data_IF_062511348301
#
_entry.id   IF_062511348301
#
_cell.length_a   1.000
_cell.length_b   1.000
_cell.length_c   1.000
_cell.angle_alpha   90.00
_cell.angle_beta   90.00
_cell.angle_gamma   90.00
#
_symmetry.space_group_name_H-M   'P 1'
#
loop_
_entity.id
_entity.type
_entity.pdbx_description
1 polymer ?
#
# COMPACT_ATOMS: atom_id res chain seq x y z
N UNK A 1 -11.90 -38.45 -8.63
CA UNK A 1 -11.98 -37.02 -8.70
C UNK A 1 -12.06 -35.80 -8.28
N UNK A 2 -12.64 -35.95 -6.68
CA UNK A 2 -13.56 -34.57 -5.57
C UNK A 2 -12.04 -34.17 -4.87
N UNK A 3 -10.50 -35.08 -5.02
CA UNK A 3 -10.01 -34.57 -4.06
C UNK A 3 -8.98 -33.25 -4.38
N UNK A 4 -8.80 -33.26 -6.38
CA UNK A 4 -8.11 -32.34 -6.72
C UNK A 4 -8.39 -31.20 -6.80
N UNK A 5 -9.85 -30.81 -6.60
CA UNK A 5 -10.76 -30.06 -6.70
C UNK A 5 -10.49 -29.00 -5.50
N UNK A 6 -10.76 -29.53 -4.10
CA UNK A 6 -10.34 -28.87 -3.09
C UNK A 6 -8.83 -28.25 -2.54
N UNK A 7 -7.80 -29.09 -2.95
CA UNK A 7 -6.72 -28.71 -2.81
C UNK A 7 -6.43 -27.29 -3.42
N UNK A 8 -6.63 -27.54 -4.86
CA UNK A 8 -6.47 -26.14 -5.76
C UNK A 8 -7.41 -24.74 -5.32
N UNK A 9 -8.37 -25.03 -4.63
CA UNK A 9 -9.00 -23.87 -4.39
C UNK A 9 -8.63 -23.37 -2.91
N UNK A 10 -7.74 -24.34 -2.25
CA UNK A 10 -7.57 -23.89 -0.67
C UNK A 10 -5.95 -22.98 -1.32
N UNK A 11 -4.81 -23.69 -1.83
CA UNK A 11 -4.07 -22.62 -2.44
C UNK A 11 -4.09 -21.44 -2.94
N UNK A 12 -5.16 -21.56 -4.06
CA UNK A 12 -5.73 -19.86 -4.57
C UNK A 12 -6.13 -19.32 -3.12
N UNK A 13 -7.10 -19.40 -2.24
CA UNK A 13 -7.00 -18.85 -0.65
C UNK A 13 -6.03 -18.34 -0.42
N UNK A 14 -4.88 -19.40 -0.44
CA UNK A 14 -3.83 -18.51 0.85
C UNK A 14 -2.91 -17.85 -0.35
N UNK A 15 -2.69 -17.61 -1.74
CA UNK A 15 -2.16 -16.39 -2.43
C UNK A 15 -3.04 -15.34 -2.26
N UNK A 16 -4.38 -15.38 -2.15
CA UNK A 16 -5.39 -13.70 -1.90
C UNK A 16 -4.51 -13.41 -0.94
N UNK A 17 -4.89 -14.60 0.24
CA UNK A 17 -4.44 -13.70 1.56
C UNK A 17 -2.77 -13.65 1.80
N UNK A 18 -2.26 -13.78 1.12
CA UNK A 18 -0.20 -13.33 1.07
C UNK A 18 -0.66 -12.00 0.54
N UNK A 19 -1.34 -11.96 -0.67
CA UNK A 19 -1.49 -10.94 -1.32
C UNK A 19 -2.13 -9.29 -0.60
N UNK A 20 -2.96 -9.59 0.32
CA UNK A 20 -3.43 -8.62 1.06
C UNK A 20 -2.39 -8.54 2.60
N UNK A 21 -1.49 -9.43 2.79
CA UNK A 21 -0.65 -8.53 4.03
C UNK A 21 0.32 -8.09 2.95
N UNK A 22 0.34 -7.58 1.80
CA UNK A 22 2.01 -6.61 1.31
C UNK A 22 1.05 -5.30 1.40
N UNK A 23 0.17 -4.84 2.01
CA UNK A 23 -0.72 -3.62 1.76
C UNK A 23 -0.60 -3.01 2.61
N UNK A 24 0.10 -3.24 3.54
CA UNK A 24 0.32 -2.24 4.97
C UNK A 24 1.46 -1.16 4.66
N UNK A 25 1.56 -0.10 4.63
CA UNK A 25 2.18 1.27 4.56
C UNK A 25 2.60 1.41 5.86
N UNK A 26 3.77 1.08 5.81
CA UNK A 26 4.41 1.44 7.52
C UNK A 26 4.82 2.92 7.32
N UNK A 27 3.83 3.44 8.59
CA UNK A 27 4.27 4.61 8.93
C UNK A 27 5.20 5.16 9.99
N UNK A 28 6.20 5.30 9.51
CA UNK A 28 7.65 5.39 10.05
C UNK A 28 8.12 6.99 10.23
N UNK A 29 7.79 7.45 11.45
CA UNK A 29 8.54 8.45 11.64
C UNK A 29 9.81 8.45 11.33
N UNK A 30 10.04 9.98 10.65
CA UNK A 30 11.53 10.51 10.01
C UNK A 30 12.07 11.47 10.78
N UNK A 31 12.88 11.26 11.01
CA UNK A 31 13.92 12.66 11.36
C UNK A 31 14.45 13.19 10.51
N UNK A 32 14.54 14.45 10.47
CA UNK A 32 15.09 15.45 8.83
C UNK A 32 16.43 16.39 9.84
N UNK A 33 17.40 16.64 9.85
CA UNK A 33 18.19 17.92 10.47
C UNK A 33 18.26 19.03 9.74
N UNK A 34 17.43 19.89 10.20
CA UNK A 34 17.42 21.03 8.72
C UNK A 34 18.38 21.80 9.13
N UNK A 35 19.00 22.37 10.13
CA UNK A 35 20.40 22.94 10.17
C UNK A 35 20.97 21.83 11.62
N UNK A 36 22.55 22.03 11.20
CA UNK A 36 23.25 22.79 10.10
C UNK A 36 23.16 21.59 9.13
N UNK A 37 23.01 22.23 7.87
CA UNK A 37 23.27 21.67 6.57
C UNK A 37 24.49 21.33 6.06
N UNK A 38 24.57 20.09 5.39
CA UNK A 38 26.04 19.40 4.96
C UNK A 38 27.06 20.10 3.80
N UNK A 39 27.88 20.97 4.02
CA UNK A 39 28.60 21.87 3.47
C UNK A 39 28.27 22.27 2.06
N UNK A 40 27.92 21.55 0.68
CA UNK A 40 27.84 20.97 0.05
C UNK A 40 26.22 21.34 -0.71
N UNK A 41 25.75 21.25 0.47
CA UNK A 41 23.96 22.02 -0.48
C UNK A 41 23.42 23.42 0.15
N UNK A 42 22.28 24.23 -0.50
CA UNK A 42 22.10 25.15 0.10
C UNK A 42 21.30 25.24 0.75
N UNK A 43 21.05 25.96 1.90
CA UNK A 43 20.14 25.88 2.95
C UNK A 43 18.78 26.00 2.87
N UNK A 44 18.23 25.17 3.38
CA UNK A 44 16.75 24.78 3.17
C UNK A 44 15.88 25.71 3.41
N UNK A 45 16.14 26.89 4.03
CA UNK A 45 15.98 27.55 4.96
C UNK A 45 15.62 29.27 4.18
N UNK A 46 14.63 29.50 4.47
CA UNK A 46 14.07 30.94 3.64
C UNK A 46 14.13 31.81 4.83
N UNK A 47 14.52 33.29 4.86
CA UNK A 47 14.79 34.11 5.64
C UNK A 47 13.81 35.39 5.50
N UNK A 48 13.23 35.71 6.26
CA UNK A 48 12.49 37.55 6.28
C UNK A 48 13.37 38.21 7.40
N UNK A 49 12.99 39.58 7.02
CA UNK A 49 13.47 40.74 8.31
C UNK A 49 15.06 40.74 7.93
N UNK A 50 15.64 40.89 9.43
CA UNK A 50 17.00 40.97 9.87
C UNK A 50 17.67 39.72 9.90
N UNK A 51 17.19 38.54 9.24
CA UNK A 51 17.27 37.26 9.86
C UNK A 51 18.59 36.85 8.73
N UNK A 52 19.58 36.09 9.08
CA UNK A 52 20.79 35.89 8.21
C UNK A 52 20.81 33.93 8.73
N UNK A 53 21.65 33.24 7.62
CA UNK A 53 22.04 32.25 8.08
C UNK A 53 23.64 32.07 7.51
N UNK A 54 24.07 31.37 8.79
CA UNK A 54 25.55 31.53 8.59
C UNK A 54 25.88 29.55 8.76
N UNK A 55 27.07 29.39 8.46
CA UNK A 55 27.76 27.91 8.61
C UNK A 55 27.47 27.28 9.80
N UNK A 56 27.14 27.85 11.48
CA UNK A 56 27.45 27.76 12.61
C UNK A 56 26.13 28.15 13.17
N UNK A 57 25.34 28.98 12.16
CA UNK A 57 24.19 29.56 13.17
C UNK A 57 23.38 30.15 12.21
N UNK A 58 21.71 29.92 12.69
CA UNK A 58 21.21 30.97 11.79
C UNK A 58 21.14 32.13 12.88
N UNK A 59 20.99 33.04 12.29
CA UNK A 59 21.00 34.56 13.14
C UNK A 59 19.67 35.13 12.99
N UNK A 60 18.30 35.41 13.68
CA UNK A 60 17.06 35.79 13.85
C UNK A 60 17.06 37.63 14.04
N UNK A 61 17.88 37.86 14.58
CA UNK A 61 17.92 39.39 15.33
C UNK A 61 19.75 39.50 15.18
N UNK A 62 19.70 40.85 15.28
CA UNK A 62 21.09 41.36 15.86
C UNK A 62 20.66 42.78 16.48
N UNK A 63 21.61 43.66 17.20
CA UNK A 63 21.80 44.65 18.18
C UNK A 63 20.64 45.71 17.66
N UNK A 64 20.27 46.15 18.40
CA UNK A 64 18.82 47.28 17.99
C UNK A 64 17.34 46.63 17.98
N UNK A 65 16.61 47.52 17.50
CA UNK A 65 15.34 47.49 16.87
C UNK A 65 14.91 47.00 15.36
N UNK A 66 15.44 44.79 15.74
CA UNK A 66 15.47 43.93 14.68
C UNK A 66 14.80 43.35 15.12
N UNK A 67 14.21 42.55 13.50
CA UNK A 67 12.99 41.40 13.99
C UNK A 67 13.82 40.52 12.65
N UNK A 68 13.48 38.89 12.92
CA UNK A 68 14.09 38.33 11.82
C UNK A 68 13.05 37.26 12.01
N UNK A 69 12.88 36.62 10.77
CA UNK A 69 12.14 35.10 10.74
C UNK A 69 13.42 34.09 9.90
N UNK A 70 13.27 32.84 10.45
CA UNK A 70 14.11 32.28 9.47
C UNK A 70 12.29 30.64 9.61
N UNK A 71 12.81 30.08 8.08
CA UNK A 71 11.78 28.82 8.09
C UNK A 71 12.27 28.11 7.31
N UNK A 72 12.09 26.56 7.36
CA UNK A 72 12.27 25.65 6.73
C UNK A 72 11.04 25.65 5.12
N UNK A 73 12.18 26.10 4.05
CA UNK A 73 11.39 26.30 3.11
C UNK A 73 10.64 25.46 2.12
N UNK A 74 10.42 24.21 2.89
CA UNK A 74 9.30 23.12 2.21
C UNK A 74 8.05 23.03 2.76
N UNK A 75 6.79 22.83 2.71
CA UNK A 75 5.77 22.77 3.17
C UNK A 75 5.58 21.91 4.16
N UNK A 76 5.26 21.88 5.49
CA UNK A 76 4.84 21.03 6.26
C UNK A 76 3.10 20.65 6.22
N UNK A 77 3.08 19.73 6.05
CA UNK A 77 1.93 19.05 6.21
C UNK A 77 0.82 19.15 7.43
N UNK A 78 0.08 19.37 7.97
CA UNK A 78 -0.52 19.73 9.42
C UNK A 78 -1.57 18.75 9.42
N UNK A 79 -2.20 18.56 8.09
CA UNK A 79 -3.56 17.24 8.13
C UNK A 79 -3.39 17.37 7.18
N UNK A 80 -4.58 16.05 6.48
CA UNK A 80 -5.11 15.81 4.84
C UNK A 80 -6.90 15.67 5.36
N UNK A 81 -7.10 16.04 4.14
CA UNK A 81 -8.56 15.93 3.87
C UNK A 81 -9.54 14.28 3.46
N UNK A 82 -8.87 13.71 2.93
CA UNK A 82 -8.85 12.22 2.68
C UNK A 82 -9.44 11.35 3.73
N UNK A 83 -8.51 11.98 4.60
CA UNK A 83 -9.07 10.90 6.02
C UNK A 83 -8.82 11.34 7.19
N UNK A 84 -9.08 12.68 7.65
CA UNK A 84 -9.30 13.03 8.86
C UNK A 84 -8.26 13.07 9.57
N UNK A 85 -7.14 12.60 9.70
CA UNK A 85 -5.81 12.09 10.14
C UNK A 85 -5.12 13.41 10.84
N UNK A 86 -4.78 13.98 11.67
CA UNK A 86 -3.86 15.01 11.85
C UNK A 86 -2.37 14.32 12.08
N UNK A 87 -1.82 15.16 11.35
CA UNK A 87 -0.06 14.96 10.92
C UNK A 87 0.72 14.94 12.63
N UNK A 88 1.16 13.70 13.35
CA UNK A 88 1.70 14.08 14.14
C UNK A 88 3.28 14.73 13.68
N UNK A 89 3.82 15.34 14.94
CA UNK A 89 4.90 15.86 14.48
C UNK A 89 6.20 16.47 15.84
N UNK A 90 7.72 16.27 15.09
CA UNK A 90 8.31 16.85 17.23
C UNK A 90 9.25 17.41 15.97
N UNK A 91 9.56 18.73 17.23
CA UNK A 91 10.86 19.47 16.68
C UNK A 91 11.77 19.71 17.54
N UNK A 92 13.29 19.39 17.37
CA UNK A 92 14.14 19.93 18.88
C UNK A 92 15.43 20.98 18.34
N UNK A 93 15.51 21.90 19.00
CA UNK A 93 16.00 23.11 18.37
C UNK A 93 17.55 23.73 19.91
N UNK A 94 18.39 23.61 19.40
CA UNK A 94 19.31 24.20 20.06
C UNK A 94 19.10 26.18 20.05
N UNK A 95 19.10 27.08 20.89
CA UNK A 95 19.49 28.34 20.81
C UNK A 95 19.97 29.38 21.75
N UNK A 96 20.39 30.17 21.66
CA UNK A 96 20.78 30.84 22.77
C UNK A 96 20.08 32.94 22.07
N UNK A 97 20.10 33.11 23.44
CA UNK A 97 19.92 34.46 23.58
C UNK A 97 20.84 35.15 24.42
N UNK A 98 21.65 35.79 23.62
CA UNK A 98 22.65 37.08 24.41
C UNK A 98 22.49 38.03 24.47
N UNK A 99 22.45 38.90 25.41
CA UNK A 99 22.63 40.50 25.76
C UNK A 99 23.70 40.93 25.35
N UNK A 100 24.20 42.16 24.87
CA UNK A 100 25.66 43.13 25.15
C UNK A 100 25.15 43.75 26.62
N UNK A 101 24.47 44.09 27.31
CA UNK A 101 24.41 44.76 28.66
C UNK A 101 24.40 43.56 29.63
N UNK A 102 24.21 42.23 29.55
CA UNK A 102 23.95 41.07 30.80
C UNK A 102 22.35 41.18 30.82
N UNK A 103 21.89 42.05 30.73
CA UNK A 103 20.31 41.77 31.61
C UNK A 103 19.43 41.96 30.25
N UNK A 104 18.58 40.82 30.55
CA UNK A 104 18.02 40.22 28.98
C UNK A 104 16.46 41.21 29.41
N UNK A 105 15.82 42.05 28.78
CA UNK A 105 14.81 42.77 29.24
C UNK A 105 13.92 43.16 27.50
N UNK A 106 13.93 42.83 26.99
CA UNK A 106 12.76 42.95 25.59
C UNK A 106 13.30 42.21 24.79
N UNK A 107 12.02 41.85 24.12
CA UNK A 107 12.17 40.85 23.11
C UNK A 107 11.64 39.18 22.98
N UNK A 108 11.89 38.85 22.73
CA UNK A 108 11.86 36.70 22.70
C UNK A 108 12.24 35.77 21.31
N UNK A 109 12.27 35.20 21.63
CA UNK A 109 12.07 34.11 20.46
C UNK A 109 10.55 33.09 20.36
N UNK A 110 10.15 32.66 19.15
CA UNK A 110 9.15 31.79 19.02
C UNK A 110 9.42 30.91 17.79
N UNK A 111 9.08 29.67 18.18
CA UNK A 111 8.91 28.46 17.24
C UNK A 111 7.05 28.70 16.72
N UNK A 112 7.31 29.03 15.52
CA UNK A 112 6.16 29.61 14.78
C UNK A 112 5.74 28.57 13.06
N UNK A 113 4.39 28.10 13.53
CA UNK A 113 3.42 27.71 12.10
C UNK A 113 2.71 28.54 12.59
N UNK A 114 2.59 28.83 10.52
CA UNK A 114 1.66 30.50 9.70
C UNK A 114 1.57 29.58 8.49
N UNK A 115 0.76 30.35 7.91
CA UNK A 115 0.33 29.75 6.27
C UNK A 115 1.37 29.82 5.47
N UNK A 116 1.29 29.27 4.72
CA UNK A 116 2.20 29.17 3.22
C UNK A 116 1.61 30.24 2.39
N UNK A 117 3.61 31.19 2.97
CA UNK A 117 3.19 32.85 2.03
C UNK A 117 3.65 33.50 3.37
N UNK A 118 3.03 33.38 4.67
CA UNK A 118 3.03 34.37 5.42
C UNK A 118 4.34 35.30 5.51
N UNK A 119 3.87 36.67 5.63
CA UNK A 119 4.99 37.20 5.73
C UNK A 119 4.74 37.95 6.78
N UNK A 120 6.09 38.68 7.63
CA UNK A 120 6.88 39.48 8.59
C UNK A 120 5.68 40.58 8.29
N UNK A 121 4.54 40.71 9.15
CA UNK A 121 3.91 41.87 9.52
C UNK A 121 4.68 43.17 9.50
N UNK A 122 4.24 44.90 9.08
CA UNK A 122 4.77 45.48 9.54
C UNK A 122 5.17 46.45 10.94
N UNK A 123 5.86 47.03 11.72
CA UNK A 123 5.18 47.12 13.23
C UNK A 123 5.50 46.16 14.28
N UNK A 124 6.28 45.31 13.76
CA UNK A 124 6.30 43.42 14.92
C UNK A 124 7.33 43.79 15.63
N UNK A 125 7.79 44.36 15.52
CA UNK A 125 9.05 44.42 16.39
C UNK A 125 8.78 44.09 18.47
N UNK A 126 9.68 44.00 19.27
CA UNK A 126 9.45 43.86 20.91
C UNK A 126 8.70 42.77 21.04
N UNK A 127 7.58 42.78 22.00
CA UNK A 127 6.53 41.79 22.25
C UNK A 127 5.55 41.31 21.06
N UNK A 128 5.83 42.10 20.42
CA UNK A 128 5.06 41.15 18.96
C UNK A 128 5.71 40.13 18.11
N UNK A 129 6.69 40.57 18.93
CA UNK A 129 7.81 39.08 18.19
C UNK A 129 7.78 38.33 17.20
N UNK A 130 7.89 39.57 15.81
CA UNK A 130 8.10 39.54 14.79
C UNK A 130 6.68 38.54 14.15
N UNK A 131 5.60 38.19 14.98
CA UNK A 131 4.31 37.09 14.29
C UNK A 131 3.46 38.05 14.25
N UNK A 132 2.98 39.69 14.86
CA UNK A 132 1.88 40.09 15.13
C UNK A 132 2.05 41.36 14.78
N UNK A 133 0.90 42.22 15.08
CA UNK A 133 1.51 44.00 14.90
C UNK A 133 -0.53 44.38 15.56
N UNK A 134 -0.39 45.68 15.65
CA UNK A 134 -1.68 45.82 16.31
C UNK A 134 -3.04 45.79 16.04
N UNK A 135 -2.80 45.82 14.45
CA UNK A 135 -4.18 45.13 13.74
C UNK A 135 -4.62 43.86 13.24
N UNK A 136 -3.33 43.55 13.73
CA UNK A 136 -3.72 41.96 13.54
C UNK A 136 -3.50 40.76 14.17
N UNK A 137 -3.20 41.75 15.69
CA UNK A 137 -3.48 40.72 17.12
C UNK A 137 -4.66 40.18 17.13
N UNK A 138 -4.83 39.31 17.58
CA UNK A 138 -6.13 38.45 18.10
C UNK A 138 -7.16 38.27 17.05
N UNK A 139 -6.65 38.20 15.66
CA UNK A 139 -7.33 38.17 14.03
C UNK A 139 -6.82 36.23 13.87
N UNK A 140 -8.33 36.17 14.10
CA UNK A 140 -8.28 34.29 13.72
C UNK A 140 -7.69 34.22 11.97
N UNK A 141 -7.48 35.49 10.84
CA UNK A 141 -7.57 35.35 10.08
C UNK A 141 -5.48 35.20 9.62
N UNK A 142 -4.93 35.34 10.62
CA UNK A 142 -3.10 35.53 10.84
C UNK A 142 -2.80 34.21 10.88
N UNK A 143 -4.05 32.90 11.34
CA UNK A 143 -4.00 31.85 11.39
C UNK A 143 -2.29 31.28 11.82
N UNK A 144 -2.11 31.86 12.98
CA UNK A 144 -0.33 31.56 13.58
C UNK A 144 -0.06 30.60 14.98
N UNK A 145 0.46 29.79 14.89
CA UNK A 145 0.69 29.20 16.28
C UNK A 145 1.73 29.21 17.09
N UNK A 146 2.24 29.32 17.84
CA UNK A 146 3.57 29.52 18.09
C UNK A 146 4.23 29.33 19.69
N UNK A 147 5.05 28.98 19.79
CA UNK A 147 5.71 28.71 21.06
C UNK A 147 6.67 29.73 21.74
N UNK A 148 6.15 30.09 22.47
CA UNK A 148 6.97 31.53 22.79
C UNK A 148 8.15 31.29 23.83
N UNK A 149 9.20 31.98 24.05
CA UNK A 149 10.04 32.06 24.92
C UNK A 149 10.28 33.43 24.93
N UNK A 150 9.89 34.33 26.11
CA UNK A 150 9.77 35.75 26.08
C UNK A 150 10.37 35.96 27.39
N UNK A 151 11.07 36.98 27.14
CA UNK A 151 12.85 37.24 28.13
C UNK A 151 12.33 39.14 28.69
N UNK A 152 10.53 39.20 28.41
CA UNK A 152 10.43 40.72 28.99
C UNK A 152 9.00 40.55 30.05
N UNK A 153 8.76 41.11 30.13
CA UNK A 153 7.55 41.07 31.17
C UNK A 153 6.79 42.53 30.49
N UNK A 154 5.79 41.99 29.28
CA UNK A 154 4.79 42.96 28.85
C UNK A 154 3.84 42.87 30.16
N UNK A 155 2.47 44.10 29.14
CA UNK A 155 1.38 44.42 29.98
C UNK A 155 0.54 42.89 30.48
N UNK A 156 0.38 42.33 29.15
CA UNK A 156 -0.01 40.96 29.13
C UNK A 156 0.71 39.68 29.80
N UNK A 157 1.74 39.83 30.20
CA UNK A 157 2.29 38.63 30.42
C UNK A 157 1.82 38.57 32.02
N UNK A 158 2.51 36.99 32.70
CA UNK A 158 2.55 36.49 33.56
C UNK A 158 2.93 37.34 34.68
N UNK A 159 3.11 37.38 36.05
CA UNK A 159 3.98 38.26 36.98
C UNK A 159 5.32 37.37 37.36
N UNK A 160 6.20 38.00 37.08
CA UNK A 160 7.73 36.88 37.23
C UNK A 160 8.61 36.95 36.19
N UNK A 161 8.58 38.13 35.09
CA UNK A 161 9.63 37.80 34.46
C UNK A 161 9.78 36.59 33.15
N UNK A 162 10.90 36.48 32.83
CA UNK A 162 10.97 35.33 31.54
C UNK A 162 9.92 34.08 31.84
N UNK A 163 9.56 34.24 29.93
CA UNK A 163 8.08 32.50 30.70
C UNK A 163 8.29 32.04 29.48
N UNK A 164 7.50 31.00 29.48
CA UNK A 164 6.97 30.27 27.99
C UNK A 164 5.61 30.19 27.88
N UNK A 165 5.46 30.66 26.90
CA UNK A 165 4.00 30.34 26.10
C UNK A 165 3.53 29.88 25.23
N UNK A 166 2.21 29.45 25.02
CA UNK A 166 2.15 28.78 23.59
C UNK A 166 0.74 30.35 23.16
N UNK A 167 0.86 30.81 22.01
CA UNK A 167 0.42 31.39 21.69
C UNK A 167 -0.81 31.04 20.34
N UNK A 168 -1.42 31.36 20.33
CA UNK A 168 -3.11 30.88 19.41
C UNK A 168 -3.81 31.92 18.96
N UNK A 169 -3.43 32.49 17.43
CA UNK A 169 -4.17 32.93 16.86
C UNK A 169 -5.47 32.31 16.34
N UNK A 170 -5.23 31.44 15.93
CA UNK A 170 -6.60 30.35 15.48
C UNK A 170 -6.19 29.45 15.61
N UNK A 171 -7.25 28.30 15.91
CA UNK A 171 -7.20 26.75 16.48
C UNK A 171 -6.90 26.26 14.54
N UNK A 172 -7.43 26.69 13.61
CA UNK A 172 -7.68 26.29 12.54
C UNK A 172 -6.36 26.32 11.83
N UNK A 173 -5.38 25.97 11.46
CA UNK A 173 -4.37 26.11 10.32
C UNK A 173 -4.47 25.60 8.74
N UNK A 174 -4.16 26.46 7.96
CA UNK A 174 -4.18 25.74 6.61
C UNK A 174 -3.27 24.31 6.55
N UNK A 175 -3.64 23.27 5.16
CA UNK A 175 -3.38 22.31 5.61
C UNK A 175 -1.76 22.58 5.41
N UNK A 176 -1.38 23.46 4.62
CA UNK A 176 0.07 23.85 4.10
C UNK A 176 0.59 24.58 4.92
N UNK A 177 1.96 24.41 6.02
CA UNK A 177 2.15 25.79 6.83
C UNK A 177 3.49 25.65 6.52
N UNK A 178 4.04 27.02 6.37
CA UNK A 178 5.14 27.26 6.70
C UNK A 178 6.04 27.17 8.36
N UNK A 179 6.70 26.87 8.82
CA UNK A 179 7.62 26.34 10.19
C UNK A 179 8.80 26.74 10.20
N UNK A 180 9.19 27.58 11.72
CA UNK A 180 10.29 28.32 11.86
C UNK A 180 10.47 28.81 12.85
N UNK A 181 11.43 29.77 13.02
CA UNK A 181 11.58 30.83 14.20
C UNK A 181 11.54 31.75 13.93
N UNK A 182 10.32 32.99 14.98
CA UNK A 182 10.78 34.49 14.46
C UNK A 182 11.06 34.71 15.98
N UNK A 183 12.07 36.06 15.65
CA UNK A 183 12.63 36.87 17.39
C UNK A 183 12.67 38.36 16.67
N UNK A 184 12.49 38.65 17.66
CA UNK A 184 12.46 40.38 17.62
C UNK A 184 13.16 41.00 18.96
N UNK A 185 13.55 42.19 18.75
CA UNK A 185 13.91 42.96 20.39
C UNK A 185 13.01 44.20 20.33
N UNK A 186 12.99 45.09 21.53
CA UNK A 186 12.85 46.40 21.50
C UNK A 186 13.71 47.38 21.63
N UNK A 187 14.18 48.48 22.56
CA UNK A 187 15.19 48.90 22.17
C UNK A 187 16.56 48.29 22.99
N UNK A 188 16.89 47.58 23.51
CA UNK A 188 17.58 46.75 24.10
C UNK A 188 18.25 45.75 23.29
N UNK A 189 19.63 45.58 23.40
CA UNK A 189 20.01 44.92 22.84
C UNK A 189 20.45 43.17 23.02
N UNK A 190 19.45 42.70 22.33
CA UNK A 190 20.02 41.26 21.86
C UNK A 190 19.90 40.65 20.79
N UNK A 191 20.92 39.29 21.20
CA UNK A 191 20.90 38.95 19.60
C UNK A 191 20.46 37.25 19.82
N UNK A 192 19.46 36.62 19.10
CA UNK A 192 18.79 35.53 19.03
C UNK A 192 19.64 34.88 18.00
N UNK A 193 19.99 33.39 18.32
CA UNK A 193 20.64 32.73 17.78
C UNK A 193 19.86 31.29 17.49
N UNK A 194 19.59 30.45 16.42
CA UNK A 194 19.46 29.02 16.20
C UNK A 194 21.27 28.27 16.09
N UNK A 195 21.02 27.23 16.76
CA UNK A 195 22.58 26.29 16.42
C UNK A 195 22.29 24.86 16.17
N UNK A 196 20.73 24.35 16.59
CA UNK A 196 20.64 23.35 15.84
C UNK A 196 19.22 23.31 15.41
N UNK A 197 18.58 22.58 14.56
CA UNK A 197 16.68 22.37 14.29
C UNK A 197 16.89 20.98 13.59
N UNK A 198 16.27 20.10 14.50
CA UNK A 198 15.68 18.45 13.69
C UNK A 198 14.65 18.55 13.76
N UNK A 199 13.54 18.04 12.52
CA UNK A 199 12.17 17.62 12.86
C UNK A 199 11.79 16.20 12.64
N UNK A 200 11.31 15.70 13.25
CA UNK A 200 10.46 14.50 13.78
C UNK A 200 9.24 14.58 12.88
N UNK A 201 8.80 14.03 12.23
CA UNK A 201 7.21 13.79 11.65
C UNK A 201 7.31 12.97 10.60
N UNK A 202 5.91 12.32 9.82
CA UNK A 202 5.16 11.95 9.17
C UNK A 202 5.61 12.15 7.81
N UNK A 203 7.10 12.54 7.14
CA UNK A 203 7.20 11.99 5.78
C UNK A 203 6.45 11.31 4.62
N UNK A 204 5.54 11.80 3.68
CA UNK A 204 5.35 10.95 2.58
C UNK A 204 5.89 11.03 1.64
N UNK A 205 7.34 10.85 1.52
CA UNK A 205 8.50 11.48 0.18
C UNK A 205 7.34 11.18 -0.65
N UNK A 206 7.33 11.94 -2.21
CA UNK A 206 7.17 11.60 -3.43
C UNK A 206 7.98 10.37 -3.74
N UNK A 207 9.07 10.16 -3.59
CA UNK A 207 9.97 9.12 -3.79
C UNK A 207 9.49 8.09 -3.47
N UNK A 208 8.92 7.83 -1.77
CA UNK A 208 8.46 7.06 -1.05
C UNK A 208 7.54 6.44 -1.90
N UNK A 209 6.20 7.03 -2.24
CA UNK A 209 5.41 6.45 -2.91
C UNK A 209 5.94 5.98 -5.00
N UNK A 210 6.68 6.57 -4.81
CA UNK A 210 7.17 5.99 -6.13
C UNK A 210 7.82 4.65 -6.16
N UNK A 211 9.01 4.51 -4.86
CA UNK A 211 9.61 3.46 -5.08
C UNK A 211 8.30 2.48 -4.27
N UNK A 212 7.69 2.77 -3.28
CA UNK A 212 6.39 1.62 -3.56
C UNK A 212 5.42 1.34 -4.14
N UNK A 213 5.14 2.22 -5.29
CA UNK A 213 4.43 2.11 -6.23
C UNK A 213 5.39 0.71 -7.62
N UNK A 214 6.50 0.97 -7.41
CA UNK A 214 7.61 0.46 -8.05
C UNK A 214 7.68 -1.06 -7.46
N UNK A 215 7.73 -1.41 -6.28
CA UNK A 215 7.56 -2.68 -5.52
C UNK A 215 6.37 -3.07 -5.66
N UNK A 216 5.39 -2.70 -5.39
CA UNK A 216 4.16 -3.27 -5.61
C UNK A 216 4.25 -3.72 -7.22
N UNK A 217 4.37 -2.84 -8.15
CA UNK A 217 4.06 -3.10 -9.36
C UNK A 217 5.22 -4.55 -9.71
N UNK A 218 6.74 -4.49 -8.86
CA UNK A 218 7.24 -5.73 -9.57
C UNK A 218 6.75 -7.12 -9.03
N UNK A 219 6.50 -6.75 -7.59
CA UNK A 219 5.73 -8.10 -6.66
C UNK A 219 4.80 -8.74 -7.73
N UNK A 220 3.63 -7.53 -7.64
CA UNK A 220 2.51 -7.88 -8.90
C UNK A 220 3.02 -9.17 -9.83
N UNK A 221 3.47 -7.98 -11.05
CA UNK A 221 4.36 -8.69 -11.99
C UNK A 221 4.76 -10.07 -11.68
N UNK A 222 6.12 -10.18 -10.79
CA UNK A 222 6.36 -11.27 -9.83
C UNK A 222 5.43 -12.52 -9.98
N UNK A 223 4.46 -12.33 -8.82
CA UNK A 223 3.27 -13.60 -8.69
C UNK A 223 2.70 -13.32 -9.86
N UNK A 224 2.41 -12.91 -10.81
CA UNK A 224 1.87 -13.29 -11.88
C UNK A 224 2.73 -14.12 -13.05
N UNK A 225 3.92 -14.25 -12.87
CA UNK A 225 4.63 -14.91 -13.79
C UNK A 225 4.71 -16.16 -13.25
N UNK A 226 4.71 -16.18 -11.90
CA UNK A 226 4.91 -17.61 -11.59
C UNK A 226 3.85 -18.22 -11.19
N UNK A 227 2.79 -17.90 -10.87
CA UNK A 227 1.17 -18.14 -11.22
C UNK A 227 0.72 -18.86 -12.70
N UNK A 228 1.23 -17.90 -13.71
CA UNK A 228 0.65 -18.16 -15.04
C UNK A 228 2.12 -19.58 -15.05
N UNK A 229 3.31 -19.53 -14.86
CA UNK A 229 3.93 -21.01 -15.04
C UNK A 229 3.62 -22.23 -13.84
N UNK A 230 3.08 -21.73 -13.43
CA UNK A 230 2.42 -23.31 -12.71
C UNK A 230 1.10 -23.36 -13.34
N UNK A 231 0.18 -22.75 -13.81
CA UNK A 231 -0.85 -22.91 -14.36
C UNK A 231 -0.17 -23.62 -15.89
N UNK A 232 0.62 -23.65 -16.53
CA UNK A 232 0.96 -24.13 -17.85
C UNK A 232 1.62 -25.29 -17.63
N UNK A 233 2.48 -25.38 -16.03
CA UNK A 233 2.76 -26.78 -15.69
C UNK A 233 1.56 -27.81 -15.17
N UNK A 234 0.39 -26.95 -14.79
CA UNK A 234 -0.88 -28.23 -14.38
C UNK A 234 -1.33 -27.95 -15.62
N UNK A 235 -1.38 -27.35 -16.92
CA UNK A 235 -2.25 -27.70 -17.96
C UNK A 235 -1.57 -28.47 -19.14
N UNK A 236 -0.18 -28.76 -18.91
CA UNK A 236 0.65 -29.64 -19.58
C UNK A 236 0.59 -30.74 -19.18
N UNK A 237 0.11 -31.04 -17.31
CA UNK A 237 0.30 -32.25 -16.77
C UNK A 237 -0.88 -32.88 -16.95
N UNK A 238 -2.16 -31.99 -16.89
CA UNK A 238 -3.90 -32.37 -17.70
C UNK A 238 -3.39 -32.48 -19.03
N UNK A 239 -3.00 -32.25 -19.79
CA UNK A 239 -3.03 -32.90 -21.20
C UNK A 239 -2.21 -34.32 -21.31
N UNK A 240 -1.08 -34.43 -20.59
CA UNK A 240 -0.42 -35.56 -20.48
C UNK A 240 -1.20 -36.38 -19.79
N UNK A 241 -1.82 -36.12 -18.81
CA UNK A 241 -2.86 -37.38 -18.25
C UNK A 241 -4.10 -37.53 -18.87
N UNK A 242 -4.35 -36.73 -19.84
CA UNK A 242 -5.77 -36.98 -20.74
C UNK A 242 -5.21 -37.89 -22.46
N UNK A 243 -3.80 -37.45 -22.63
CA UNK A 243 -2.98 -38.22 -23.87
C UNK A 243 -2.60 -39.97 -22.92
N UNK A 244 -3.03 -40.33 -22.07
CA UNK A 244 -2.70 -41.59 -21.60
C UNK A 244 -4.33 -42.45 -21.47
N UNK A 245 -5.02 -41.95 -23.14
CA UNK A 245 -6.10 -42.79 -23.36
C UNK A 245 -6.38 -42.37 -24.84
N UNK A 246 -5.96 -43.59 -25.82
CA UNK A 246 -6.52 -43.50 -27.12
C UNK A 246 -5.06 -42.71 -28.13
N UNK A 247 -4.36 -44.00 -28.27
CA UNK A 247 -4.19 -44.47 -30.41
C UNK A 247 -4.02 -46.05 -29.86
N UNK A 248 -4.83 -46.92 -30.10
CA UNK A 248 -5.52 -46.92 -32.01
C UNK A 248 -6.08 -47.90 -32.06
N UNK A 249 -7.46 -47.55 -33.77
CA UNK A 249 -7.79 -48.52 -34.11
C UNK A 249 -9.07 -47.93 -35.00
N UNK A 250 -8.43 -47.28 -36.16
CA UNK A 250 -9.18 -46.96 -37.43
C UNK A 250 -8.32 -47.36 -38.50
N UNK A 251 -7.75 -48.02 -39.10
CA UNK A 251 -7.73 -48.74 -40.81
C UNK A 251 -7.91 -50.22 -40.66
N UNK A 252 -8.18 -50.83 -41.23
CA UNK A 252 -7.46 -51.86 -42.08
C UNK A 252 -6.33 -52.56 -42.66
N UNK A 253 -5.76 -53.35 -42.17
CA UNK A 253 -5.22 -54.70 -43.10
C UNK A 253 -4.15 -55.57 -42.29
N UNK A 254 -4.33 -56.31 -42.20
CA UNK A 254 -3.33 -57.32 -42.00
C UNK A 254 -3.05 -58.01 -40.82
N UNK A 255 -3.07 -59.62 -40.56
CA UNK A 255 -3.57 -60.50 -39.64
C UNK A 255 -1.92 -60.22 -39.24
N UNK A 256 -1.56 -60.72 -37.60
CA UNK A 256 -0.23 -61.18 -36.97
C UNK A 256 -0.65 -61.60 -35.67
N UNK A 257 -0.64 -63.27 -35.70
CA UNK A 257 -0.45 -64.00 -34.30
C UNK A 257 -0.32 -63.71 -33.03
N UNK A 258 0.05 -62.94 -32.62
CA UNK A 258 1.16 -62.94 -30.87
C UNK A 258 0.05 -62.57 -30.19
N UNK A 259 -1.82 -62.50 -29.80
CA UNK A 259 -1.86 -62.52 -28.42
C UNK A 259 -3.29 -63.45 -28.29
N UNK A 260 -3.03 -64.58 -28.43
CA UNK A 260 -3.78 -65.76 -27.99
C UNK A 260 -3.11 -65.89 -26.38
N UNK A 261 -3.20 -65.53 -26.06
CA UNK A 261 -2.08 -65.86 -24.47
C UNK A 261 -3.44 -65.15 -23.20
N UNK A 262 -4.57 -65.42 -23.16
CA UNK A 262 -5.03 -65.81 -21.65
C UNK A 262 -5.68 -65.01 -21.08
N UNK A 263 -7.43 -64.81 -20.66
CA UNK A 263 -8.31 -63.81 -19.65
C UNK A 263 -8.60 -62.64 -20.01
N UNK A 264 -8.99 -62.65 -20.99
CA UNK A 264 -10.10 -61.62 -21.39
C UNK A 264 -11.36 -62.19 -22.25
N UNK A 265 -12.59 -61.16 -21.88
CA UNK A 265 -14.03 -61.86 -22.18
C UNK A 265 -14.30 -61.74 -23.56
N UNK A 266 -15.16 -63.45 -24.36
CA UNK A 266 -14.70 -63.85 -25.08
C UNK A 266 -15.80 -62.81 -26.13
N UNK A 267 -14.94 -62.56 -27.39
CA UNK A 267 -15.66 -61.57 -28.09
C UNK A 267 -16.72 -62.38 -29.13
N UNK A 268 -18.11 -61.79 -29.58
CA UNK A 268 -18.76 -62.48 -30.42
C UNK A 268 -19.07 -61.40 -31.31
N UNK A 269 -19.43 -62.33 -32.11
CA UNK A 269 -19.46 -60.98 -33.80
C UNK A 269 -20.92 -61.18 -33.76
N UNK A 270 -21.41 -59.84 -34.15
CA UNK A 270 -22.85 -59.44 -34.32
C UNK A 270 -23.48 -60.81 -35.01
N UNK A 271 -23.26 -61.13 -35.87
CA UNK A 271 -24.18 -62.15 -36.71
C UNK A 271 -23.65 -63.46 -35.48
N UNK A 272 -23.36 -63.76 -34.96
CA UNK A 272 -23.24 -64.66 -34.54
C UNK A 272 -24.04 -64.66 -33.28
N UNK A 273 -24.50 -63.07 -32.55
CA UNK A 273 -25.28 -63.27 -31.49
C UNK A 273 -26.58 -63.17 -32.21
N UNK A 274 -27.01 -62.25 -33.26
CA UNK A 274 -28.20 -62.20 -34.58
C UNK A 274 -28.38 -64.14 -34.44
N UNK A 275 -27.41 -64.78 -35.04
CA UNK A 275 -28.00 -65.81 -35.46
C UNK A 275 -28.22 -66.94 -33.55
N UNK A 276 -27.46 -66.61 -32.56
CA UNK A 276 -28.11 -67.30 -31.39
C UNK A 276 -29.33 -66.68 -30.94
N UNK A 277 -29.75 -65.33 -31.26
CA UNK A 277 -30.74 -65.25 -30.23
C UNK A 277 -32.32 -65.09 -31.42
N UNK A 278 -31.99 -65.65 -32.60
CA UNK A 278 -33.01 -65.96 -34.33
C UNK A 278 -33.35 -63.99 -34.11
N UNK A 279 -32.47 -63.58 -34.66
CA UNK A 279 -32.17 -62.02 -34.96
C UNK A 279 -33.04 -61.39 -34.29
N UNK A 280 -32.66 -61.78 -32.74
CA UNK A 280 -33.65 -60.89 -31.80
C UNK A 280 -34.44 -61.37 -31.57
N UNK A 281 -35.76 -61.74 -31.49
CA UNK A 281 -37.02 -62.30 -31.95
C UNK A 281 -37.71 -62.07 -30.44
N UNK A 282 -38.64 -61.25 -30.55
CA UNK A 282 -39.81 -61.18 -29.33
C UNK A 282 -40.05 -62.07 -28.52
N UNK A 283 -40.16 -62.89 -29.22
CA UNK A 283 -40.68 -64.05 -28.61
C UNK A 283 -39.42 -64.69 -27.67
N UNK A 284 -38.39 -64.19 -27.68
CA UNK A 284 -36.77 -64.79 -26.72
C UNK A 284 -36.72 -63.45 -26.29
N UNK A 285 -37.68 -62.65 -25.83
CA UNK A 285 -37.42 -61.35 -25.20
C UNK A 285 -37.30 -61.37 -23.61
N UNK A 286 -36.27 -61.30 -22.55
CA UNK A 286 -36.27 -61.43 -21.36
C UNK A 286 -36.15 -60.35 -20.73
N UNK A 287 -36.69 -59.25 -21.16
CA UNK A 287 -36.67 -58.19 -20.60
C UNK A 287 -36.60 -57.23 -21.40
N UNK A 288 -36.75 -55.48 -21.14
CA UNK A 288 -36.43 -54.14 -21.98
C UNK A 288 -36.64 -53.08 -20.75
N UNK A 289 -35.19 -52.67 -20.77
CA UNK A 289 -34.68 -51.23 -20.04
C UNK A 289 -34.65 -49.71 -20.72
N UNK A 290 -34.15 -48.79 -19.90
CA UNK A 290 -34.04 -47.79 -20.88
C UNK A 290 -32.26 -47.46 -21.79
N UNK A 291 -31.88 -49.07 -22.04
CA UNK A 291 -30.62 -48.71 -22.66
C UNK A 291 -30.81 -50.32 -24.03
N UNK A 292 -32.62 -50.62 -23.66
CA UNK A 292 -32.86 -51.43 -24.87
C UNK A 292 -32.99 -52.99 -24.33
N UNK A 293 -33.63 -53.84 -25.04
CA UNK A 293 -33.76 -54.72 -24.66
C UNK A 293 -32.93 -56.30 -24.33
N UNK A 294 -33.12 -57.43 -23.51
CA UNK A 294 -32.18 -58.01 -23.51
C UNK A 294 -33.20 -59.61 -24.32
N UNK A 295 -32.34 -60.64 -25.20
CA UNK A 295 -33.11 -61.34 -25.27
C UNK A 295 -32.19 -62.47 -25.11
N UNK A 296 -33.05 -63.91 -24.94
CA UNK A 296 -31.97 -65.12 -24.67
C UNK A 296 -31.68 -65.52 -26.06
N UNK A 297 -30.48 -65.84 -26.12
CA UNK A 297 -29.69 -67.02 -26.95
C UNK A 297 -28.81 -68.03 -26.90
N UNK A 298 -28.92 -68.67 -27.32
CA UNK A 298 -28.03 -70.19 -27.23
C UNK A 298 -26.45 -69.91 -28.55
N UNK A 299 -25.30 -69.95 -27.66
CA UNK A 299 -23.94 -70.31 -28.49
C UNK A 299 -23.75 -71.55 -28.97
N UNK A 300 -23.72 -71.55 -30.42
CA UNK A 300 -23.92 -72.77 -31.37
C UNK A 300 -22.81 -73.37 -30.91
N UNK A 301 -21.43 -72.91 -30.36
CA UNK A 301 -20.40 -73.63 -30.37
C UNK A 301 -20.17 -74.46 -28.83
N UNK A 302 -20.64 -73.47 -27.88
CA UNK A 302 -20.31 -74.24 -26.66
C UNK A 302 -21.76 -74.65 -26.09
N UNK A 303 -22.87 -74.63 -27.33
CA UNK A 303 -24.13 -74.88 -26.60
C UNK A 303 -25.23 -73.97 -25.25
N UNK A 304 -23.95 -73.21 -24.54
CA UNK A 304 -24.22 -71.76 -23.68
C UNK A 304 -25.61 -71.09 -23.71
N UNK A 305 -26.49 -71.26 -23.04
CA UNK A 305 -27.70 -69.78 -22.58
C UNK A 305 -27.40 -68.64 -22.24
N UNK A 306 -27.46 -68.14 -22.90
CA UNK A 306 -26.69 -66.52 -22.69
C UNK A 306 -27.81 -65.74 -23.00
N UNK A 307 -27.97 -64.53 -22.24
CA UNK A 307 -28.80 -63.31 -21.93
C UNK A 307 -27.75 -62.58 -23.05
N UNK A 308 -28.31 -61.57 -24.00
CA UNK A 308 -28.05 -60.77 -25.12
C UNK A 308 -28.68 -59.57 -25.20
N UNK A 309 -27.66 -58.43 -24.67
CA UNK A 309 -28.66 -57.09 -24.59
C UNK A 309 -27.86 -56.24 -26.07
N UNK A 310 -29.34 -55.73 -26.61
CA UNK A 310 -29.09 -55.14 -28.03
C UNK A 310 -29.51 -53.81 -27.65
N UNK A 311 -28.30 -52.67 -27.28
CA UNK A 311 -28.55 -51.56 -27.93
C UNK A 311 -29.09 -50.40 -28.46
N UNK A 312 -30.19 -49.83 -28.40
CA UNK A 312 -31.26 -48.69 -29.28
C UNK A 312 -30.06 -47.81 -29.58
N UNK A 313 -30.20 -47.31 -30.56
CA UNK A 313 -29.98 -46.38 -31.23
C UNK A 313 -30.42 -44.79 -30.57
N UNK A 314 -31.58 -45.10 -29.85
CA UNK A 314 -32.45 -44.05 -29.29
C UNK A 314 -32.14 -43.92 -27.46
N UNK A 315 -31.52 -44.54 -26.95
CA UNK A 315 -31.23 -44.23 -25.55
C UNK A 315 -30.54 -43.38 -25.12
N UNK A 316 -31.16 -42.30 -24.33
CA UNK A 316 -31.01 -41.30 -23.78
C UNK A 316 -30.12 -41.32 -22.49
N UNK A 317 -30.19 -42.61 -22.08
CA UNK A 317 -29.00 -42.62 -20.67
C UNK A 317 -27.59 -43.20 -20.91
N UNK A 318 -26.18 -42.82 -19.66
CA UNK A 318 -25.56 -43.80 -20.42
C UNK A 318 -24.77 -43.21 -20.95
N UNK A 319 -24.42 -42.21 -21.79
CA UNK A 319 -23.52 -41.74 -22.40
C UNK A 319 -22.52 -41.60 -21.65
N UNK A 320 -21.27 -42.15 -21.52
CA UNK A 320 -20.21 -41.86 -20.85
C UNK A 320 -19.11 -41.84 -21.97
#
# INVERSE_FOLDING_TARGET
MTSCKCRAGLMLLTIFFLLISFATSLEADYTNTIFPTDDDAPPQIGVQGDAKVTKDKILLTSFGNSRGRAFFNYPCFVWYTRNTSINSFSTEFEFTITSSSGNLTSGGLTFFLAPMGSEMPANSSGGWLGLFNETTNNKSSNQVVAVEFDVSEDPWDPKGGNHIGIDVNSVVLPQKVLMGFSASTAHLTASHNILSWNYTGQYQSYSDIYSGLIISIAVTVCIGLVVFGIGVALGKWWRRCKGKGREDLGSDTSIDENFLRGTGPRRFSYKELMTSTDNFSEDGKLGEGGFGGVYKGVLRDTNDVVAVKRISKGSKQGTK
#
